data_IF_644452354788
#
_entry.id   IF_644452354788
#
_cell.length_a   1.000
_cell.length_b   1.000
_cell.length_c   1.000
_cell.angle_alpha   90.00
_cell.angle_beta   90.00
_cell.angle_gamma   90.00
#
_symmetry.space_group_name_H-M   'P 1'
#
loop_
_entity.id
_entity.type
_entity.pdbx_description
1 polymer ?
#
# COMPACT_ATOMS: atom_id res chain seq x y z
N UNK A 1 -58.18 23.02 8.74
CA UNK A 1 -56.65 23.26 8.15
C UNK A 1 -55.94 21.66 8.60
N UNK A 2 -55.94 21.13 7.37
CA UNK A 2 -55.30 19.70 7.00
C UNK A 2 -54.06 19.12 7.87
N UNK A 3 -54.84 17.51 8.38
CA UNK A 3 -53.23 17.26 9.36
C UNK A 3 -52.28 16.27 8.09
N UNK A 4 -51.21 17.07 8.71
CA UNK A 4 -50.25 16.69 7.57
C UNK A 4 -49.59 14.90 7.86
N UNK A 5 -50.07 14.32 7.21
CA UNK A 5 -49.66 12.67 6.32
C UNK A 5 -48.26 12.34 7.13
N UNK A 6 -48.05 11.45 8.02
CA UNK A 6 -47.32 11.14 8.42
C UNK A 6 -46.67 9.83 8.05
N UNK A 7 -47.79 9.07 7.19
CA UNK A 7 -47.34 7.90 7.19
C UNK A 7 -46.31 7.95 5.78
N UNK A 8 -46.64 8.80 4.95
CA UNK A 8 -45.22 8.83 3.87
C UNK A 8 -43.91 8.73 4.67
N UNK A 9 -43.40 9.49 5.79
CA UNK A 9 -42.48 9.74 5.92
C UNK A 9 -41.66 8.06 6.50
N UNK A 10 -42.51 7.57 7.55
CA UNK A 10 -42.53 6.61 7.73
C UNK A 10 -42.68 4.93 6.80
N UNK A 11 -42.72 5.40 5.74
CA UNK A 11 -42.92 4.47 4.47
C UNK A 11 -41.72 4.68 3.85
N UNK A 12 -40.77 5.85 4.00
CA UNK A 12 -39.68 5.77 3.17
C UNK A 12 -38.64 5.79 4.15
N UNK A 13 -38.52 6.02 5.04
CA UNK A 13 -37.77 5.70 6.20
C UNK A 13 -37.77 3.96 6.22
N UNK A 14 -38.66 2.81 6.07
CA UNK A 14 -38.49 1.89 6.16
C UNK A 14 -37.62 1.21 4.73
N UNK A 15 -37.96 1.62 3.35
CA UNK A 15 -37.26 1.59 2.12
C UNK A 15 -35.93 1.84 2.47
N UNK A 16 -35.38 3.33 2.89
CA UNK A 16 -33.71 3.02 3.12
C UNK A 16 -33.39 2.46 4.59
N UNK A 17 -33.93 1.80 5.44
CA UNK A 17 -33.46 0.71 6.41
C UNK A 17 -33.46 -0.31 5.40
N UNK A 18 -34.32 -1.04 4.92
CA UNK A 18 -34.63 -2.26 3.83
C UNK A 18 -33.42 -2.15 2.94
N UNK A 19 -32.45 -1.00 2.08
CA UNK A 19 -31.93 -1.09 1.37
C UNK A 19 -30.47 -1.10 1.77
N UNK A 20 -30.70 -0.38 3.27
CA UNK A 20 -28.90 -0.50 3.82
C UNK A 20 -28.56 -1.77 4.28
N UNK A 21 -29.71 -2.42 5.05
CA UNK A 21 -29.34 -4.11 5.55
C UNK A 21 -29.30 -5.04 4.16
N UNK A 22 -30.19 -4.31 3.25
CA UNK A 22 -29.87 -4.94 1.95
C UNK A 22 -28.31 -4.86 1.21
N UNK A 23 -27.46 -3.76 1.16
CA UNK A 23 -26.46 -3.21 1.15
C UNK A 23 -25.37 -3.82 1.80
N UNK A 24 -25.70 -3.92 3.29
CA UNK A 24 -25.00 -4.77 4.35
C UNK A 24 -24.83 -6.11 4.26
N UNK A 25 -25.64 -7.14 3.97
CA UNK A 25 -26.06 -8.32 3.58
C UNK A 25 -25.24 -8.59 2.36
N UNK A 26 -24.73 -7.83 1.12
CA UNK A 26 -24.18 -7.80 0.04
C UNK A 26 -22.57 -8.10 0.46
N UNK A 27 -22.43 -7.09 1.12
CA UNK A 27 -21.22 -7.18 1.40
C UNK A 27 -20.37 -7.89 2.42
N UNK A 28 -21.13 -8.70 3.23
CA UNK A 28 -20.90 -10.12 4.04
C UNK A 28 -20.72 -10.81 3.03
N UNK A 29 -21.25 -11.18 1.72
CA UNK A 29 -21.22 -12.10 0.93
C UNK A 29 -20.52 -12.29 0.10
N UNK A 30 -19.36 -11.37 -0.08
CA UNK A 30 -18.33 -11.49 -0.90
C UNK A 30 -16.84 -11.92 -0.42
N UNK A 31 -17.12 -12.29 0.42
CA UNK A 31 -16.00 -13.40 1.25
C UNK A 31 -14.94 -14.61 0.71
N UNK A 32 -15.36 -13.64 -0.67
CA UNK A 32 -14.31 -15.15 -1.80
C UNK A 32 -12.69 -14.73 -0.81
N UNK A 33 -12.36 -16.04 -0.85
CA UNK A 33 -10.71 -16.06 -0.39
C UNK A 33 -9.86 -15.53 -1.83
N UNK A 34 -9.02 -14.41 -1.94
CA UNK A 34 -8.35 -14.26 -2.44
C UNK A 34 -7.19 -14.52 -2.84
N UNK A 35 -7.37 -15.62 -3.63
CA UNK A 35 -5.98 -16.41 -3.66
C UNK A 35 -4.89 -16.03 -4.96
N UNK A 36 -4.31 -14.62 -4.52
CA UNK A 36 -3.07 -13.92 -4.87
C UNK A 36 -1.90 -13.97 -4.31
N UNK A 37 -0.35 -14.44 -4.72
CA UNK A 37 0.52 -14.84 -3.82
C UNK A 37 1.04 -13.20 -3.25
N UNK A 38 0.84 -12.38 -4.02
CA UNK A 38 1.05 -11.08 -3.97
C UNK A 38 0.67 -9.63 -4.85
N UNK A 39 1.16 -8.24 -4.12
CA UNK A 39 0.09 -7.19 -4.95
C UNK A 39 1.44 -6.54 -5.37
N UNK A 40 1.31 -6.23 -6.96
CA UNK A 40 2.27 -5.53 -7.42
C UNK A 40 1.38 -4.32 -8.04
N UNK A 41 1.69 -3.21 -7.49
CA UNK A 41 1.03 -1.51 -7.61
C UNK A 41 1.77 -0.90 -8.43
N UNK A 42 0.71 -0.07 -9.24
CA UNK A 42 1.78 0.98 -10.33
C UNK A 42 1.10 2.07 -10.18
N UNK A 43 1.27 3.50 -10.34
CA UNK A 43 0.05 4.68 -9.95
C UNK A 43 1.16 5.98 -9.84
N UNK A 44 0.36 6.67 -9.10
CA UNK A 44 0.49 7.69 -8.96
C UNK A 44 0.31 8.32 -7.25
N UNK A 45 -0.36 9.32 -6.81
CA UNK A 45 -0.17 9.76 -5.62
C UNK A 45 -1.47 9.01 -4.68
N UNK A 46 -2.60 8.62 -5.34
CA UNK A 46 -3.74 8.02 -4.82
C UNK A 46 -2.83 6.59 -4.68
N UNK A 47 -2.30 6.04 -4.55
CA UNK A 47 -1.52 4.74 -4.18
C UNK A 47 0.05 4.49 -3.66
N UNK A 48 0.27 5.87 -4.08
CA UNK A 48 1.74 6.14 -3.49
C UNK A 48 2.07 5.67 -2.00
N UNK A 49 2.72 4.57 -1.50
CA UNK A 49 2.82 4.26 -0.14
C UNK A 49 4.10 5.05 0.88
N UNK A 50 4.70 5.73 -0.11
CA UNK A 50 5.86 6.31 0.34
C UNK A 50 7.02 6.64 -0.60
N UNK A 51 6.86 6.60 -1.91
CA UNK A 51 7.91 6.07 -2.45
C UNK A 51 8.86 7.34 -3.39
N UNK A 52 7.70 8.53 -3.76
CA UNK A 52 7.74 9.61 -4.04
C UNK A 52 8.72 10.21 -2.70
N UNK A 53 8.41 10.90 -1.75
CA UNK A 53 8.88 10.77 -0.75
C UNK A 53 10.69 10.35 0.00
N UNK A 54 10.31 8.83 -0.37
CA UNK A 54 11.59 8.65 -0.15
C UNK A 54 12.82 8.71 -1.58
N UNK A 55 13.12 9.49 -2.55
CA UNK A 55 13.31 9.61 -3.41
C UNK A 55 13.52 11.47 -3.81
N UNK A 56 12.52 12.15 -3.13
CA UNK A 56 12.60 13.55 -2.78
C UNK A 56 12.60 14.37 -1.41
N UNK A 57 12.25 15.74 -1.05
CA UNK A 57 12.41 15.83 0.19
C UNK A 57 11.47 15.64 1.21
N UNK A 58 11.56 15.51 2.39
CA UNK A 58 10.10 14.58 2.95
C UNK A 58 8.89 15.78 3.27
N UNK A 59 7.76 14.67 3.07
CA UNK A 59 6.90 15.81 3.31
C UNK A 59 6.43 15.51 5.08
N UNK A 60 5.85 16.81 5.08
CA UNK A 60 5.71 17.38 6.47
C UNK A 60 3.93 17.49 6.72
N UNK A 61 4.05 17.55 7.95
CA UNK A 61 2.47 17.64 8.34
C UNK A 61 1.74 18.48 7.35
N UNK A 62 0.62 18.33 7.07
CA UNK A 62 -0.93 17.82 7.92
C UNK A 62 -0.39 15.92 7.63
N UNK A 63 -0.13 15.70 6.36
CA UNK A 63 0.08 13.89 6.06
C UNK A 63 0.35 13.00 7.21
N UNK A 64 -0.51 12.04 7.20
CA UNK A 64 -0.41 10.83 8.08
C UNK A 64 -0.39 10.92 9.56
N UNK A 65 -0.83 12.30 10.11
CA UNK A 65 -1.34 12.54 11.33
C UNK A 65 -2.92 11.96 11.55
N UNK A 66 -3.95 11.72 10.61
CA UNK A 66 -5.12 10.94 11.44
C UNK A 66 -5.03 9.58 11.69
N UNK A 67 -4.38 8.89 10.70
CA UNK A 67 -4.49 7.66 11.55
C UNK A 67 -2.52 7.17 12.03
N UNK A 68 -1.57 7.60 11.15
CA UNK A 68 -0.09 7.42 11.42
C UNK A 68 0.60 8.11 12.75
N UNK A 69 -0.05 8.94 12.74
CA UNK A 69 -0.32 10.39 14.01
C UNK A 69 2.03 11.17 13.62
N UNK A 70 1.45 10.39 12.43
CA UNK A 70 3.10 11.51 12.34
C UNK A 70 3.49 11.29 10.69
N UNK A 71 4.04 12.06 9.90
CA UNK A 71 4.11 12.01 8.62
C UNK A 71 4.82 10.52 7.94
N UNK A 72 3.86 10.13 7.34
CA UNK A 72 3.93 8.75 6.61
C UNK A 72 4.78 8.52 4.99
N UNK A 73 5.05 9.69 4.39
CA UNK A 73 5.05 9.62 3.21
C UNK A 73 4.04 9.82 2.00
N UNK A 74 2.91 9.88 2.74
CA UNK A 74 1.57 8.95 1.73
C UNK A 74 0.94 10.97 1.72
N UNK A 75 0.23 11.12 0.16
CA UNK A 75 -0.77 12.24 0.17
C UNK A 75 -1.82 12.15 0.79
N UNK A 76 -2.12 11.69 2.17
CA UNK A 76 -3.25 11.43 2.68
C UNK A 76 -3.27 11.82 4.21
N UNK A 77 -3.77 11.79 5.10
CA UNK A 77 -3.64 12.23 6.46
C UNK A 77 -4.04 10.80 6.76
N UNK A 78 -4.66 9.72 6.18
CA UNK A 78 -4.39 8.29 6.37
C UNK A 78 -4.02 7.37 5.55
N UNK A 79 -4.60 6.49 5.87
CA UNK A 79 -4.27 4.40 5.05
C UNK A 79 -4.95 5.34 2.90
N UNK A 80 -4.55 4.34 2.08
CA UNK A 80 -4.50 4.64 1.31
C UNK A 80 -5.75 3.38 0.82
N UNK A 81 -6.32 3.27 0.13
CA UNK A 81 -7.05 2.48 -1.07
C UNK A 81 -6.44 0.86 -1.08
N UNK A 82 -5.04 1.39 -1.23
CA UNK A 82 -4.20 0.29 -1.53
C UNK A 82 -4.28 -0.80 -0.51
N UNK A 83 -4.21 0.15 1.12
CA UNK A 83 -4.03 -0.17 2.26
C UNK A 83 -5.13 -1.40 2.52
N UNK A 84 -6.68 -1.12 1.78
CA UNK A 84 -8.20 -1.87 2.13
C UNK A 84 -7.84 -3.29 1.46
N UNK A 85 -6.69 -3.04 -0.02
CA UNK A 85 -6.92 -4.14 -0.70
C UNK A 85 -5.68 -4.65 -0.14
N UNK A 86 -4.45 -4.50 0.68
CA UNK A 86 -3.73 -5.16 0.99
C UNK A 86 -4.10 -6.14 2.59
N UNK A 87 -5.04 -5.40 3.16
CA UNK A 87 -5.69 -5.73 4.83
C UNK A 87 -6.28 -7.33 4.53
N UNK A 88 -7.36 -7.19 3.14
CA UNK A 88 -7.84 -8.29 3.18
C UNK A 88 -6.88 -9.67 2.51
N UNK A 89 -5.71 -9.72 2.25
CA UNK A 89 -4.65 -10.70 2.78
C UNK A 89 -4.24 -10.53 4.29
N UNK A 90 -3.55 -9.50 4.53
CA UNK A 90 -3.26 -9.26 5.67
C UNK A 90 -3.95 -9.41 7.02
N UNK A 91 -4.90 -9.49 7.36
CA UNK A 91 -5.77 -10.18 8.47
C UNK A 91 -5.39 -11.81 8.32
N UNK A 92 -5.02 -12.09 7.46
CA UNK A 92 -4.29 -13.91 7.36
C UNK A 92 -2.75 -13.97 7.54
N UNK A 93 -2.30 -12.84 7.69
CA UNK A 93 -0.45 -13.07 7.20
C UNK A 93 -0.23 -11.98 8.50
N UNK A 94 -0.79 -10.85 9.12
CA UNK A 94 -0.53 -10.45 9.73
C UNK A 94 0.54 -8.64 9.16
N UNK A 95 0.66 -8.21 8.38
CA UNK A 95 1.17 -7.47 7.69
C UNK A 95 0.35 -6.37 7.13
N UNK A 96 1.07 -4.77 8.12
CA UNK A 96 -0.08 -3.74 7.91
C UNK A 96 0.04 -2.76 6.53
N UNK A 97 1.38 -3.25 5.67
CA UNK A 97 1.05 -2.02 4.40
C UNK A 97 2.01 -2.53 3.29
N UNK A 98 1.27 -2.42 2.25
CA UNK A 98 2.31 -2.85 0.91
C UNK A 98 3.58 -1.93 1.13
N UNK A 99 5.00 -2.43 0.91
CA UNK A 99 6.11 -1.63 0.97
C UNK A 99 6.34 -0.97 0.12
N UNK A 100 6.92 0.38 -0.12
CA UNK A 100 7.48 1.15 -1.60
C UNK A 100 8.54 0.22 -1.93
N UNK A 101 8.86 0.21 -3.18
CA UNK A 101 10.14 -0.19 -4.00
C UNK A 101 11.15 0.66 -3.80
N UNK A 102 10.89 2.03 -3.57
CA UNK A 102 12.31 3.31 -3.09
C UNK A 102 12.41 3.32 -1.72
N UNK A 103 11.72 2.12 -0.88
CA UNK A 103 11.99 2.18 0.50
C UNK A 103 12.64 1.15 0.95
N UNK A 104 13.90 1.70 1.39
CA UNK A 104 15.06 1.07 1.84
C UNK A 104 14.84 0.21 3.11
N UNK A 105 14.56 1.34 4.41
CA UNK A 105 14.64 0.52 5.85
C UNK A 105 12.98 0.04 6.01
N UNK A 106 13.03 -1.10 6.67
CA UNK A 106 11.79 -1.23 6.94
C UNK A 106 10.52 -2.11 6.25
N UNK A 107 11.40 -2.26 4.47
CA UNK A 107 10.48 -2.99 3.26
C UNK A 107 10.55 -4.27 3.75
N UNK A 108 9.19 -4.57 3.00
CA UNK A 108 9.13 -5.98 3.21
C UNK A 108 8.28 -6.66 1.95
N UNK A 109 9.03 -7.40 0.98
CA UNK A 109 8.65 -7.89 -0.05
C UNK A 109 7.74 -8.94 -0.52
N UNK A 110 8.02 -9.78 0.26
CA UNK A 110 7.23 -11.59 0.04
C UNK A 110 5.91 -11.25 -0.13
N UNK A 111 5.26 -10.40 -0.43
CA UNK A 111 3.68 -10.49 -0.90
C UNK A 111 3.71 -9.61 -1.84
N UNK A 112 4.73 -8.77 -2.30
CA UNK A 112 4.48 -7.95 -3.52
C UNK A 112 5.14 -6.81 -2.95
N UNK A 113 5.15 -5.74 -3.93
CA UNK A 113 5.99 -4.13 -3.80
C UNK A 113 4.88 -3.38 -4.35
N UNK A 114 5.30 -1.71 -4.09
CA UNK A 114 4.43 -0.73 -4.68
C UNK A 114 5.39 0.54 -5.01
N UNK A 115 5.16 0.40 -6.69
CA UNK A 115 6.32 0.84 -7.52
C UNK A 115 5.31 2.56 -8.15
N UNK A 116 4.57 2.87 -7.04
CA UNK A 116 3.94 4.22 -7.68
C UNK A 116 4.54 5.08 -7.08
N UNK A 117 4.32 6.25 -7.29
CA UNK A 117 4.95 7.69 -7.05
C UNK A 117 3.98 8.61 -6.89
N UNK A 118 3.94 9.25 -6.16
CA UNK A 118 3.17 11.07 -6.33
C UNK A 118 3.73 11.58 -7.66
N UNK A 119 2.54 12.20 -8.23
CA UNK A 119 2.54 13.17 -9.15
C UNK A 119 3.47 12.12 -10.68
N UNK A 120 3.06 11.21 -10.45
CA UNK A 120 3.62 10.34 -11.85
C UNK A 120 2.50 10.31 -13.02
N UNK A 121 2.94 10.28 -14.20
CA UNK A 121 2.30 10.34 -15.75
C UNK A 121 2.28 9.08 -16.09
N UNK A 122 1.51 8.69 -17.06
CA UNK A 122 1.65 7.39 -17.41
C UNK A 122 2.43 8.08 -18.90
N UNK A 123 2.68 8.96 -19.54
CA UNK A 123 3.79 9.00 -20.26
C UNK A 123 5.08 9.69 -19.76
N UNK A 124 6.32 9.44 -20.42
CA UNK A 124 7.74 10.25 -19.45
C UNK A 124 7.49 11.90 -20.09
N UNK A 125 7.52 12.57 -19.10
CA UNK A 125 7.69 13.90 -18.93
C UNK A 125 8.85 14.29 -19.99
N UNK A 126 8.67 15.08 -20.10
CA UNK A 126 9.56 16.45 -21.22
C UNK A 126 9.88 17.29 -20.21
N UNK A 127 9.94 17.35 -18.79
CA UNK A 127 10.26 18.22 -17.92
C UNK A 127 10.75 17.99 -16.75
N UNK A 128 11.07 18.90 -15.45
CA UNK A 128 11.78 18.08 -14.14
C UNK A 128 10.30 18.54 -12.95
N UNK A 129 11.11 17.77 -12.06
CA UNK A 129 9.78 18.03 -10.83
C UNK A 129 10.03 19.31 -10.58
N UNK A 130 11.35 20.30 -10.58
CA UNK A 130 11.63 21.44 -10.23
C UNK A 130 11.29 22.30 -10.65
N UNK A 131 10.74 21.79 -12.32
CA UNK A 131 9.68 23.04 -13.19
C UNK A 131 8.14 22.70 -13.02
N UNK A 132 7.24 21.66 -12.84
CA UNK A 132 6.38 21.52 -13.27
C UNK A 132 5.54 20.66 -11.91
N UNK A 133 6.34 20.42 -11.11
CA UNK A 133 6.14 19.51 -10.01
C UNK A 133 5.73 17.59 -10.58
N UNK A 134 5.84 17.53 -11.71
CA UNK A 134 5.71 16.02 -12.62
C UNK A 134 6.54 15.32 -11.72
N UNK A 135 6.41 13.90 -11.69
CA UNK A 135 7.37 13.38 -11.00
C UNK A 135 8.22 12.18 -12.35
N UNK A 136 9.46 12.08 -12.38
CA UNK A 136 10.21 11.69 -13.46
C UNK A 136 10.12 10.10 -13.02
N UNK A 137 9.40 9.36 -12.40
CA UNK A 137 8.71 8.15 -12.30
C UNK A 137 7.90 7.61 -12.66
N UNK A 138 7.68 7.99 -14.06
CA UNK A 138 6.37 7.85 -15.17
C UNK A 138 6.36 6.18 -15.48
N UNK A 139 5.30 5.84 -15.67
CA UNK A 139 4.17 4.15 -15.60
C UNK A 139 5.79 3.74 -16.50
N UNK A 140 6.21 3.62 -17.27
CA UNK A 140 7.34 2.91 -18.06
C UNK A 140 8.74 2.91 -16.88
N UNK A 141 8.85 4.25 -16.19
CA UNK A 141 9.84 3.84 -15.72
C UNK A 141 9.76 3.11 -14.35
N UNK A 142 8.42 2.80 -13.67
CA UNK A 142 7.87 2.20 -12.57
C UNK A 142 7.98 0.56 -12.91
N UNK A 143 7.50 0.43 -14.15
CA UNK A 143 7.87 -0.84 -14.94
C UNK A 143 8.74 -1.73 -15.54
N UNK A 144 9.70 -0.43 -15.46
CA UNK A 144 11.29 -0.82 -15.45
C UNK A 144 11.81 -0.98 -13.98
N UNK A 145 11.81 -0.30 -13.17
CA UNK A 145 11.69 -0.77 -11.58
C UNK A 145 11.46 -1.80 -11.07
N UNK A 146 10.14 -2.40 -11.49
CA UNK A 146 9.02 -3.61 -11.61
C UNK A 146 10.65 -4.66 -11.96
N UNK A 147 10.94 -4.63 -13.21
CA UNK A 147 11.47 -5.63 -14.06
C UNK A 147 12.98 -6.26 -13.74
N UNK A 148 13.40 -4.65 -12.63
CA UNK A 148 14.73 -4.94 -12.27
C UNK A 148 14.54 -5.65 -10.98
N UNK A 149 13.63 -5.38 -10.46
CA UNK A 149 13.62 -6.24 -8.48
C UNK A 149 13.30 -7.39 -9.25
N UNK A 150 12.45 -7.63 -10.25
CA UNK A 150 12.04 -9.41 -10.37
C UNK A 150 13.77 -9.98 -10.90
N UNK A 151 14.57 -9.20 -11.17
CA UNK A 151 16.14 -9.75 -11.63
C UNK A 151 16.72 -9.97 -10.64
N UNK A 152 16.55 -9.03 -9.59
CA UNK A 152 17.47 -8.58 -8.32
C UNK A 152 16.89 -9.96 -7.83
N UNK A 153 16.06 -10.38 -7.93
CA UNK A 153 15.02 -11.24 -6.55
C UNK A 153 15.46 -13.02 -7.12
N UNK A 154 15.54 -12.98 -8.80
CA UNK A 154 15.71 -14.37 -9.09
C UNK A 154 17.15 -14.31 -9.30
N UNK A 155 18.29 -13.63 -9.11
CA UNK A 155 19.62 -13.92 -8.85
C UNK A 155 19.82 -14.29 -7.60
N UNK A 156 19.15 -13.23 -6.28
CA UNK A 156 19.31 -13.74 -5.30
C UNK A 156 19.18 -14.67 -4.67
N UNK A 157 17.94 -15.68 -5.62
CA UNK A 157 17.23 -17.03 -5.05
C UNK A 157 18.65 -17.88 -6.15
N UNK A 158 18.97 -17.84 -7.27
CA UNK A 158 20.05 -18.71 -7.98
C UNK A 158 20.87 -18.77 -7.01
N UNK A 159 21.59 -17.44 -6.86
CA UNK A 159 22.84 -17.52 -6.30
C UNK A 159 22.84 -18.29 -4.42
N UNK A 160 21.42 -18.38 -4.13
CA UNK A 160 20.78 -18.91 -2.62
C UNK A 160 21.24 -20.52 -3.18
N UNK A 161 20.61 -20.65 -4.23
CA UNK A 161 19.95 -22.56 -4.48
C UNK A 161 21.75 -23.17 -4.69
N UNK A 162 22.44 -22.29 -5.48
CA UNK A 162 23.44 -22.02 -5.58
C UNK A 162 24.84 -22.41 -4.01
N UNK A 163 24.46 -21.44 -3.37
CA UNK A 163 25.23 -21.31 -2.28
C UNK A 163 24.40 -22.42 -0.95
N UNK A 164 23.31 -22.72 -1.26
CA UNK A 164 22.83 -23.78 -0.39
C UNK A 164 23.54 -25.25 -0.22
N UNK A 165 23.87 -25.42 -2.03
CA UNK A 165 25.32 -26.66 -1.97
C UNK A 165 26.37 -26.74 -1.28
N UNK A 166 26.77 -24.87 -0.96
CA UNK A 166 27.77 -24.44 -0.48
C UNK A 166 28.24 -23.98 1.04
N UNK A 167 26.60 -23.79 1.56
CA UNK A 167 26.81 -23.16 2.50
C UNK A 167 25.76 -23.61 3.59
N UNK A 168 25.86 -24.21 4.52
CA UNK A 168 24.41 -24.86 5.58
C UNK A 168 24.14 -23.69 6.73
N UNK A 169 24.82 -22.78 6.30
CA UNK A 169 24.59 -21.35 6.91
C UNK A 169 23.84 -20.13 6.54
N UNK A 170 22.28 -19.64 7.25
CA UNK A 170 21.77 -18.46 6.55
C UNK A 170 22.25 -17.47 6.76
N UNK A 171 22.62 -16.27 6.02
CA UNK A 171 22.82 -15.07 5.89
C UNK A 171 21.62 -14.09 6.56
N UNK A 172 20.43 -14.49 7.12
CA UNK A 172 19.53 -13.60 7.52
C UNK A 172 19.61 -13.28 9.18
N UNK A 173 20.56 -13.81 9.98
CA UNK A 173 20.35 -13.95 11.31
C UNK A 173 21.52 -12.14 11.64
N UNK A 174 21.83 -11.83 10.09
CA UNK A 174 22.67 -10.76 10.94
C UNK A 174 21.99 -9.25 10.95
N UNK A 175 21.34 -9.66 10.12
CA UNK A 175 20.38 -8.09 9.71
C UNK A 175 19.25 -8.23 10.90
N UNK A 176 19.01 -9.19 11.70
CA UNK A 176 17.97 -8.98 12.64
C UNK A 176 18.73 -9.09 14.40
N UNK A 177 19.86 -9.06 14.11
CA UNK A 177 21.54 -8.63 15.05
C UNK A 177 21.45 -7.47 15.17
N UNK A 178 21.01 -6.36 14.26
CA UNK A 178 21.35 -5.10 14.05
C UNK A 178 20.12 -4.18 14.60
N UNK A 179 19.38 -4.34 14.88
CA UNK A 179 17.78 -3.53 14.93
C UNK A 179 17.02 -4.57 16.57
N UNK A 180 16.94 -3.79 17.47
CA UNK A 180 16.68 -4.87 18.46
C UNK A 180 14.98 -4.43 18.20
N UNK A 181 14.02 -5.67 18.76
CA UNK A 181 13.10 -5.66 19.02
C UNK A 181 12.43 -4.50 19.53
N UNK A 182 11.32 -3.19 18.87
CA UNK A 182 11.03 -2.29 19.29
C UNK A 182 9.05 -2.50 20.32
N UNK A 183 9.25 -3.92 20.34
CA UNK A 183 7.68 -3.90 21.05
C UNK A 183 7.71 -3.80 22.49
N UNK A 184 8.81 -3.10 22.93
CA UNK A 184 9.06 -2.28 24.20
C UNK A 184 8.54 -1.04 24.42
N UNK A 185 8.47 -0.19 22.39
CA UNK A 185 8.28 1.26 22.94
C UNK A 185 6.69 1.35 22.86
N UNK A 186 6.12 0.70 22.98
CA UNK A 186 4.28 1.17 23.12
C UNK A 186 4.60 0.69 24.85
N UNK A 187 4.81 1.55 25.15
CA UNK A 187 4.04 2.21 26.52
C UNK A 187 3.61 3.92 25.73
#
# INVERSE_FOLDING_TARGET
MSLRSSKGFAFFGHFLVVWVVFMATFVCMSGGKCNFEGIFNFGDSNSDTGGFFAAFPPLKPPYGMTYFKKPAGRLSDGRLVIDFLGNLKSEALGLSFLSSYLQTIGSYYRHGANFATAASTVLLPNTSLFVTGISPFSLAIQLSQMKQFKGQVEEYYKGTKGATFFLNDPPLNSINRAYPDYSELRQ
#
